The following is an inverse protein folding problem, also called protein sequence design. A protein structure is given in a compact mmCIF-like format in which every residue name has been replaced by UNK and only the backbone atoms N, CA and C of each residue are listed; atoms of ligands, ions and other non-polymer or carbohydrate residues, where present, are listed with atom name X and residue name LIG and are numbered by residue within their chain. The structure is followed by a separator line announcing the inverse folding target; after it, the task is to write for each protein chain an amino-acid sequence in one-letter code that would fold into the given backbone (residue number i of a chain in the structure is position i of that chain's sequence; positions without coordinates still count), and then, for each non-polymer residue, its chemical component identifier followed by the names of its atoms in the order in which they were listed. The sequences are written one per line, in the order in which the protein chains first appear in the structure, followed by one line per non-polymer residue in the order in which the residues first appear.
data_IF_365397251469
#
_entry.id   IF_365397251469
#
_cell.length_a   1.000
_cell.length_b   1.000
_cell.length_c   1.000
_cell.angle_alpha   90.00
_cell.angle_beta   90.00
_cell.angle_gamma   90.00
#
_symmetry.space_group_name_H-M   'P 1'
#
loop_
_entity.id
_entity.type
_entity.pdbx_description
1 polymer ?
#
# COMPACT_ATOMS: atom_id res chain seq x y z
N UNK A 1 -50.40 32.10 7.64
CA UNK A 1 -49.17 32.13 8.52
C UNK A 1 -49.44 30.44 9.16
N UNK A 2 -48.92 29.65 8.03
CA UNK A 2 -49.05 28.09 8.53
C UNK A 2 -47.63 27.04 7.48
N UNK A 3 -48.00 27.45 6.37
CA UNK A 3 -47.32 27.10 5.24
C UNK A 3 -45.59 27.16 5.65
N UNK A 4 -45.22 28.22 6.26
CA UNK A 4 -43.41 28.32 6.41
C UNK A 4 -43.25 27.51 7.64
N UNK A 5 -43.78 27.42 8.65
CA UNK A 5 -43.51 26.24 9.55
C UNK A 5 -43.36 24.48 9.54
N UNK A 6 -44.49 24.17 8.49
CA UNK A 6 -44.28 22.86 7.94
C UNK A 6 -42.74 22.18 6.93
N UNK A 7 -41.92 23.95 6.30
CA UNK A 7 -41.38 23.72 5.42
C UNK A 7 -39.77 23.33 6.87
N UNK A 8 -39.46 24.33 8.05
CA UNK A 8 -38.71 23.90 8.54
C UNK A 8 -38.62 22.44 9.40
N UNK A 9 -39.81 21.84 9.85
CA UNK A 9 -40.07 20.66 10.11
C UNK A 9 -38.91 19.64 9.56
N UNK A 10 -39.79 19.96 7.98
CA UNK A 10 -38.59 18.70 7.08
C UNK A 10 -37.56 18.97 6.65
N UNK A 11 -36.58 20.25 6.95
CA UNK A 11 -35.28 20.16 7.12
C UNK A 11 -34.25 19.69 7.91
N UNK A 12 -35.55 18.97 8.99
CA UNK A 12 -34.40 18.73 10.41
C UNK A 12 -34.40 17.26 10.02
N UNK A 13 -35.61 15.91 9.51
CA UNK A 13 -35.21 14.87 9.34
C UNK A 13 -34.35 14.47 8.31
N UNK A 14 -33.96 14.98 7.29
CA UNK A 14 -32.87 15.17 6.26
C UNK A 14 -31.63 14.85 6.84
N UNK A 15 -31.16 15.62 8.57
CA UNK A 15 -30.02 15.40 9.28
C UNK A 15 -29.43 14.17 9.95
N UNK A 16 -30.49 13.42 9.94
CA UNK A 16 -30.04 11.87 10.13
C UNK A 16 -29.43 11.71 9.16
N UNK A 17 -27.93 11.85 9.09
CA UNK A 17 -27.12 11.08 8.06
C UNK A 17 -26.76 9.99 8.81
N UNK A 18 -26.96 9.10 8.10
CA UNK A 18 -26.85 7.23 8.61
C UNK A 18 -24.87 7.34 8.82
N UNK A 19 -24.62 7.34 10.29
CA UNK A 19 -23.42 7.15 10.87
C UNK A 19 -23.77 5.33 10.78
N UNK A 20 -23.57 4.77 10.02
CA UNK A 20 -23.20 3.08 9.33
C UNK A 20 -22.17 3.36 10.17
N UNK A 21 -21.79 2.48 11.30
CA UNK A 21 -20.29 2.21 11.58
C UNK A 21 -19.78 2.04 10.13
N UNK A 22 -18.55 2.72 10.16
CA UNK A 22 -17.33 2.52 8.87
C UNK A 22 -16.85 1.08 9.40
N UNK A 23 -17.31 0.38 9.15
CA UNK A 23 -16.55 -1.18 8.92
C UNK A 23 -15.14 -0.45 8.02
N UNK A 24 -14.43 -0.34 8.44
CA UNK A 24 -12.99 0.42 8.05
C UNK A 24 -12.75 -0.42 7.18
N UNK A 25 -12.84 -0.33 5.91
CA UNK A 25 -13.15 -0.78 4.75
C UNK A 25 -11.39 -1.58 4.42
N UNK A 26 -11.93 -3.20 4.98
CA UNK A 26 -10.80 -4.35 4.93
C UNK A 26 -10.91 -4.30 3.43
N UNK A 27 -9.58 -3.89 3.35
CA UNK A 27 -8.90 -3.64 2.30
C UNK A 27 -8.17 -4.73 2.00
N UNK A 28 -9.22 -6.11 1.51
CA UNK A 28 -8.93 -7.33 0.94
C UNK A 28 -8.42 -6.88 -0.66
N UNK A 29 -7.64 -5.95 -0.85
CA UNK A 29 -6.80 -6.40 -1.87
C UNK A 29 -6.14 -7.73 -1.75
N UNK A 30 -7.20 -8.05 -2.98
CA UNK A 30 -7.00 -9.62 -2.89
C UNK A 30 -5.81 -10.52 -2.68
N UNK A 31 -5.73 -10.84 -1.10
CA UNK A 31 -4.65 -11.83 -1.10
C UNK A 31 -4.68 -13.19 -2.48
N UNK A 32 -4.95 -12.77 -3.56
CA UNK A 32 -3.92 -14.08 -4.24
C UNK A 32 -2.88 -14.10 -3.69
N UNK A 33 -2.53 -15.23 -3.21
CA UNK A 33 -1.32 -16.10 -2.48
C UNK A 33 -0.57 -16.26 -3.67
N UNK A 34 0.37 -15.15 -3.61
CA UNK A 34 1.63 -14.98 -4.29
C UNK A 34 1.94 -16.65 -3.68
N UNK A 35 2.63 -17.27 -5.45
CA UNK A 35 3.63 -17.88 -5.14
C UNK A 35 4.83 -17.43 -4.10
N UNK A 36 5.77 -18.78 -3.64
CA UNK A 36 6.71 -18.31 -3.04
C UNK A 36 7.84 -18.44 -4.10
N UNK A 37 7.85 -18.67 -5.44
CA UNK A 37 8.66 -18.59 -6.41
C UNK A 37 8.76 -17.26 -6.80
N UNK A 38 7.39 -16.29 -6.94
CA UNK A 38 7.08 -14.92 -7.61
C UNK A 38 7.72 -14.13 -6.37
N UNK A 39 7.82 -13.79 -5.33
CA UNK A 39 8.25 -13.31 -3.90
C UNK A 39 9.51 -13.52 -4.15
N UNK A 40 10.21 -14.55 -4.39
CA UNK A 40 11.80 -14.79 -4.19
C UNK A 40 12.57 -13.94 -5.56
N UNK A 41 11.77 -13.75 -6.83
CA UNK A 41 11.95 -13.35 -7.89
C UNK A 41 11.76 -11.62 -7.62
N UNK A 42 11.01 -11.21 -7.20
CA UNK A 42 10.87 -9.46 -6.66
C UNK A 42 11.61 -9.21 -5.70
N UNK A 43 11.72 -10.11 -4.67
CA UNK A 43 13.01 -10.11 -3.55
C UNK A 43 14.38 -9.57 -4.38
N UNK A 44 14.78 -10.62 -5.16
CA UNK A 44 16.01 -10.44 -5.53
C UNK A 44 16.40 -9.05 -7.09
N UNK A 45 14.75 -8.58 -7.52
CA UNK A 45 14.82 -7.55 -8.13
C UNK A 45 14.98 -6.31 -7.69
N UNK A 46 14.69 -6.29 -6.36
CA UNK A 46 14.85 -5.74 -5.79
C UNK A 46 15.88 -5.21 -5.02
N UNK A 47 16.76 -6.75 -4.65
CA UNK A 47 18.14 -6.31 -4.01
C UNK A 47 18.88 -5.46 -5.11
N UNK A 48 18.87 -6.08 -6.33
CA UNK A 48 19.97 -5.73 -7.51
C UNK A 48 19.40 -4.47 -7.71
N UNK A 49 18.65 -3.65 -8.05
CA UNK A 49 17.82 -2.57 -7.84
C UNK A 49 18.76 -1.29 -6.83
N UNK A 50 18.63 -1.61 -5.65
CA UNK A 50 18.94 -1.42 -4.48
C UNK A 50 20.03 -0.96 -4.36
N UNK A 51 21.13 -2.54 -4.77
CA UNK A 51 22.84 -2.34 -5.22
C UNK A 51 23.03 -1.60 -5.88
N UNK A 52 22.40 -1.33 -7.09
CA UNK A 52 22.97 -0.53 -7.85
C UNK A 52 22.57 1.13 -7.94
N UNK A 53 21.52 1.36 -6.93
CA UNK A 53 20.73 3.24 -6.35
C UNK A 53 21.55 3.05 -5.32
N UNK A 54 22.28 2.40 -4.62
CA UNK A 54 23.15 2.71 -3.45
C UNK A 54 24.73 2.52 -3.60
N UNK A 55 24.89 1.80 -4.31
CA UNK A 55 26.51 1.61 -5.26
C UNK A 55 26.75 0.74 -4.14
N UNK A 56 26.49 -0.45 -3.66
CA UNK A 56 26.46 -1.21 -2.84
C UNK A 56 26.43 -3.02 -3.10
N UNK A 57 27.07 -3.86 -2.86
CA UNK A 57 26.91 -5.32 -3.15
C UNK A 57 25.46 -5.92 -2.80
N UNK A 58 25.00 -6.48 -3.57
CA UNK A 58 23.87 -7.39 -3.63
C UNK A 58 23.87 -7.66 -1.89
N UNK A 59 24.41 -8.38 -1.83
CA UNK A 59 24.83 -9.23 -0.53
C UNK A 59 24.96 -8.25 1.26
N UNK A 60 24.93 -6.54 0.57
CA UNK A 60 24.14 -6.15 1.90
C UNK A 60 23.39 -5.41 1.77
N UNK A 61 22.55 -5.82 0.56
CA UNK A 61 21.26 -5.27 0.80
C UNK A 61 20.21 -6.51 1.66
N UNK A 62 19.51 -5.63 2.37
CA UNK A 62 18.56 -6.39 3.12
C UNK A 62 17.01 -6.07 3.10
N UNK A 63 16.47 -7.11 2.60
CA UNK A 63 14.69 -7.08 3.05
C UNK A 63 14.27 -7.84 3.48
N UNK A 64 13.79 -6.74 4.46
CA UNK A 64 12.67 -6.75 5.99
C UNK A 64 11.50 -6.97 6.26
N UNK A 65 10.33 -6.66 4.83
CA UNK A 65 9.14 -7.17 4.67
C UNK A 65 8.58 -7.02 3.26
N UNK A 66 7.44 -7.82 3.23
CA UNK A 66 7.05 -7.90 2.06
C UNK A 66 5.40 -7.55 1.87
N UNK A 67 5.09 -6.42 1.59
CA UNK A 67 3.50 -6.04 1.93
C UNK A 67 2.86 -5.87 0.26
N UNK A 68 1.69 -6.28 0.74
CA UNK A 68 0.40 -6.11 -0.92
C UNK A 68 -0.23 -4.98 0.07
N UNK A 69 -0.46 -3.63 -1.28
CA UNK A 69 -1.21 -2.26 -1.09
C UNK A 69 -1.74 -1.97 -2.08
N UNK A 70 -3.07 -1.81 -1.99
CA UNK A 70 -3.85 -1.48 -3.15
C UNK A 70 -3.58 -2.24 -4.15
N UNK A 71 -3.25 -3.27 -4.58
CA UNK A 71 -2.83 -4.04 -5.69
C UNK A 71 -1.12 -3.97 -6.41
N UNK A 72 -0.22 -3.42 -5.15
CA UNK A 72 0.86 -3.31 -5.75
C UNK A 72 1.72 -4.08 -4.50
N UNK A 73 2.75 -4.41 -5.13
CA UNK A 73 3.46 -4.95 -4.31
C UNK A 73 4.59 -4.21 -3.38
N UNK A 74 5.12 -3.90 -2.26
CA UNK A 74 6.19 -3.08 -1.46
C UNK A 74 7.39 -4.16 -0.61
N UNK A 75 8.23 -3.92 -1.14
CA UNK A 75 9.39 -4.95 -0.68
C UNK A 75 10.23 -3.59 -0.06
N UNK A 76 10.22 -3.61 1.38
CA UNK A 76 11.43 -2.91 2.47
C UNK A 76 12.60 -3.46 2.76
N UNK A 77 13.73 -2.61 2.60
CA UNK A 77 14.71 -3.19 3.00
C UNK A 77 15.51 -1.72 3.43
N UNK A 78 17.34 -2.14 3.78
CA UNK A 78 17.93 -1.07 3.99
C UNK A 78 19.58 -1.86 3.32
N UNK A 79 20.20 -1.08 3.37
CA UNK A 79 21.97 -1.24 3.40
C UNK A 79 22.40 -1.48 4.32
N UNK A 80 23.64 -2.00 4.05
CA UNK A 80 24.54 -2.25 5.94
C UNK A 80 24.95 -0.63 6.27
N UNK A 81 24.25 0.30 5.83
CA UNK A 81 24.61 1.65 6.08
C UNK A 81 23.75 1.92 6.69
N UNK A 82 22.35 1.31 6.65
CA UNK A 82 21.09 1.83 7.48
C UNK A 82 20.56 2.45 6.51
N UNK A 83 20.55 2.97 5.34
CA UNK A 83 19.73 3.45 4.18
C UNK A 83 18.89 3.11 4.09
N UNK A 84 17.50 3.33 4.27
CA UNK A 84 16.15 2.84 3.99
C UNK A 84 15.88 2.52 2.70
N UNK A 85 15.11 2.19 1.94
CA UNK A 85 14.20 2.01 0.40
C UNK A 85 12.82 1.23 0.94
N UNK A 86 12.50 1.54 -0.28
CA UNK A 86 11.19 0.42 -0.53
C UNK A 86 11.49 0.40 -2.17
N UNK A 87 11.21 -1.05 -2.51
CA UNK A 87 10.66 -1.29 -4.41
C UNK A 87 9.67 -1.23 -4.34
N UNK A 88 8.57 -0.83 -5.22
CA UNK A 88 7.22 -0.98 -5.32
C UNK A 88 7.24 -2.20 -6.80
N UNK A 89 6.14 -2.61 -7.15
CA UNK A 89 5.75 -3.58 -7.86
C UNK A 89 4.92 -3.85 -8.51
N UNK A 90 4.22 -3.88 -9.47
CA UNK A 90 2.48 -3.95 -10.03
C UNK A 90 1.88 -5.08 -9.68
N UNK A 91 0.61 -5.78 -9.80
CA UNK A 91 0.13 -6.38 -9.44
C UNK A 91 0.24 -8.50 -10.16
N UNK A 92 1.41 -7.69 -11.37
CA UNK A 92 1.89 -8.80 -11.85
C UNK A 92 3.48 -8.95 -11.58
N UNK A 93 4.05 -8.30 -10.44
CA UNK A 93 5.60 -7.94 -10.10
C UNK A 93 6.13 -7.62 -11.28
N UNK A 94 5.96 -6.67 -11.86
CA UNK A 94 6.86 -5.96 -12.99
C UNK A 94 7.12 -4.82 -11.87
N UNK A 95 8.69 -4.49 -11.89
CA UNK A 95 9.42 -3.69 -11.03
C UNK A 95 8.60 -2.06 -11.52
N UNK A 96 8.35 -1.19 -10.75
CA UNK A 96 7.80 0.05 -10.87
C UNK A 96 8.41 1.19 -10.66
N UNK A 97 9.63 1.10 -9.39
CA UNK A 97 10.27 2.05 -9.01
C UNK A 97 11.14 1.83 -7.76
N UNK A 98 11.92 2.54 -7.32
CA UNK A 98 12.97 2.32 -6.18
C UNK A 98 12.54 3.98 -5.69
N UNK A 99 12.50 3.76 -4.17
CA UNK A 99 12.28 5.04 -3.52
C UNK A 99 13.07 4.99 -2.54
N UNK A 100 13.61 5.64 -1.70
CA UNK A 100 14.04 6.31 -1.04
C UNK A 100 13.19 6.36 0.98
N UNK A 101 13.48 6.00 1.84
CA UNK A 101 12.71 6.13 3.04
C UNK A 101 13.30 6.90 4.10
#
# INVERSE_FOLDING_TARGET
MMMTRVVSLFLLLTLAGCSAPQDAPVQRAQQGKIGPEHSLNMEQLCKDQAAHRYNSDVQNIEVTGFEHFQGSYELRGHTSRKEGFVCSFDADGQFLHLSMR
#
